data_IF_720342671533
#
_entry.id   IF_720342671533
#
_cell.length_a   1.000
_cell.length_b   1.000
_cell.length_c   1.000
_cell.angle_alpha   90.00
_cell.angle_beta   90.00
_cell.angle_gamma   90.00
#
_symmetry.space_group_name_H-M   'P 1'
#
loop_
_entity.id
_entity.type
_entity.pdbx_description
1 polymer ?
#
# COMPACT_ATOMS: atom_id res chain seq x y z
N UNK A 1 -8.98 -3.79 10.97
CA UNK A 1 -10.06 -2.94 10.16
C UNK A 1 -10.04 -1.36 10.90
N UNK A 2 -9.44 -0.36 10.08
CA UNK A 2 -9.44 1.22 10.61
C UNK A 2 -10.96 1.44 10.78
N UNK A 3 -10.93 2.34 11.97
CA UNK A 3 -11.90 2.94 12.40
C UNK A 3 -12.78 3.74 11.18
N UNK A 4 -12.44 4.26 10.65
CA UNK A 4 -12.66 5.05 8.99
C UNK A 4 -13.60 4.26 7.91
N UNK A 5 -12.92 2.93 7.91
CA UNK A 5 -13.28 1.87 6.76
C UNK A 5 -14.91 1.48 7.83
N UNK A 6 -15.30 1.35 8.89
CA UNK A 6 -16.55 0.92 9.61
C UNK A 6 -17.28 1.81 9.57
N UNK A 7 -17.15 3.01 9.92
CA UNK A 7 -17.75 4.22 9.62
C UNK A 7 -18.65 4.68 8.35
N UNK A 8 -17.80 4.30 7.24
CA UNK A 8 -17.52 4.56 5.41
C UNK A 8 -18.56 3.26 5.22
N UNK A 9 -18.50 2.20 5.57
CA UNK A 9 -19.44 1.14 5.53
C UNK A 9 -20.63 0.82 6.13
N UNK A 10 -20.52 1.53 7.52
CA UNK A 10 -22.32 1.52 7.51
C UNK A 10 -22.92 2.34 7.44
N UNK A 11 -22.40 3.94 6.68
CA UNK A 11 -23.38 4.93 6.20
C UNK A 11 -23.22 4.92 4.43
N UNK A 12 -22.62 3.72 4.34
CA UNK A 12 -22.98 3.31 2.53
C UNK A 12 -24.07 2.26 2.45
N UNK A 13 -24.07 1.35 3.29
CA UNK A 13 -24.63 -0.28 3.14
C UNK A 13 -26.02 0.60 3.62
N UNK A 14 -26.53 1.51 3.43
CA UNK A 14 -27.89 2.07 3.73
C UNK A 14 -28.88 2.23 1.81
N UNK A 15 -27.55 2.64 1.53
CA UNK A 15 -28.24 2.78 -0.04
C UNK A 15 -27.73 1.38 -0.82
N UNK A 16 -26.73 0.64 -0.52
CA UNK A 16 -27.07 -0.87 -0.41
C UNK A 16 -28.36 -1.98 -0.42
N UNK A 17 -28.98 -1.77 1.10
CA UNK A 17 -30.32 -2.05 1.84
C UNK A 17 -31.57 -1.67 0.74
N UNK A 18 -30.90 -0.67 0.08
CA UNK A 18 -32.27 0.41 -0.75
C UNK A 18 -32.43 -0.45 -1.77
N UNK A 19 -31.19 -0.49 -3.08
CA UNK A 19 -31.05 -0.98 -4.20
C UNK A 19 -31.24 -2.71 -3.99
N UNK A 20 -31.15 -3.61 -2.73
CA UNK A 20 -31.53 -4.91 -2.29
C UNK A 20 -32.89 -4.76 -2.41
N UNK A 21 -33.44 -3.82 -1.55
CA UNK A 21 -35.12 -3.97 -1.42
C UNK A 21 -35.88 -3.49 -2.73
N UNK A 22 -35.28 -3.08 -3.22
CA UNK A 22 -36.01 -2.49 -4.68
C UNK A 22 -36.03 -3.90 -6.45
N UNK A 23 -35.33 -4.68 -5.37
CA UNK A 23 -35.08 -5.55 -6.75
C UNK A 23 -33.74 -6.54 -7.02
N UNK A 24 -32.88 -5.39 -7.06
CA UNK A 24 -31.50 -5.53 -7.80
C UNK A 24 -30.84 -6.71 -6.99
N UNK A 25 -30.08 -7.47 -7.71
CA UNK A 25 -29.03 -8.27 -7.43
C UNK A 25 -27.70 -7.14 -7.09
N UNK A 26 -27.24 -6.56 -6.11
CA UNK A 26 -26.00 -5.91 -6.14
C UNK A 26 -24.81 -6.61 -5.14
N UNK A 27 -23.45 -6.17 -5.67
CA UNK A 27 -22.84 -6.62 -5.10
C UNK A 27 -21.84 -5.38 -4.54
N UNK A 28 -21.11 -5.28 -3.37
CA UNK A 28 -20.60 -3.79 -3.15
C UNK A 28 -19.05 -4.36 -2.69
N UNK A 29 -18.13 -3.61 -2.96
CA UNK A 29 -16.88 -3.69 -2.51
C UNK A 29 -16.37 -2.06 -2.05
N UNK A 30 -16.41 -1.85 -0.74
CA UNK A 30 -15.91 -0.72 -0.59
C UNK A 30 -17.05 0.42 -0.78
N UNK A 31 -16.80 1.45 -1.58
CA UNK A 31 -17.80 2.57 -2.79
C UNK A 31 -17.98 2.18 -3.90
N UNK A 32 -17.35 0.80 -4.47
CA UNK A 32 -17.73 0.50 -5.53
C UNK A 32 -19.42 -0.51 -5.95
N UNK A 33 -20.02 -0.08 -6.18
CA UNK A 33 -21.09 -0.97 -6.47
C UNK A 33 -21.31 -1.54 -7.82
N UNK A 34 -21.77 -2.97 -8.17
CA UNK A 34 -21.87 -3.62 -9.40
C UNK A 34 -23.13 -4.42 -9.15
N UNK A 35 -24.03 -3.87 -10.15
CA UNK A 35 -25.42 -4.43 -10.31
C UNK A 35 -25.77 -4.97 -11.61
N UNK A 36 -26.03 -6.36 -11.14
CA UNK A 36 -26.12 -7.21 -12.27
C UNK A 36 -27.75 -6.60 -12.95
N UNK A 37 -27.83 -6.72 -13.98
CA UNK A 37 -29.34 -6.42 -14.61
C UNK A 37 -29.23 -7.30 -16.03
N UNK A 38 -30.84 -7.75 -15.88
CA UNK A 38 -31.14 -8.61 -17.33
C UNK A 38 -31.42 -7.44 -18.40
N UNK A 39 -31.66 -6.52 -18.64
CA UNK A 39 -31.58 -5.83 -19.70
C UNK A 39 -30.66 -4.52 -19.32
N UNK A 40 -30.54 -3.78 -20.83
CA UNK A 40 -30.49 -2.65 -20.72
C UNK A 40 -31.14 -1.63 -20.22
N UNK A 41 -32.49 -1.58 -19.81
CA UNK A 41 -33.80 -0.31 -19.42
C UNK A 41 -33.56 -0.93 -18.13
N UNK A 42 -33.50 -2.02 -17.67
CA UNK A 42 -33.61 -2.40 -15.91
C UNK A 42 -32.37 -2.32 -15.59
N UNK A 43 -31.13 -1.76 -16.28
CA UNK A 43 -29.63 -1.05 -16.27
C UNK A 43 -29.57 0.23 -15.60
N UNK A 44 -30.63 1.13 -16.42
CA UNK A 44 -30.80 2.36 -16.64
C UNK A 44 -31.69 2.69 -15.34
N UNK A 45 -32.80 2.11 -14.80
CA UNK A 45 -33.50 2.09 -14.21
C UNK A 45 -33.00 2.18 -12.56
N UNK A 46 -31.96 0.93 -12.77
CA UNK A 46 -30.89 1.00 -11.77
C UNK A 46 -30.27 2.13 -11.30
N UNK A 47 -29.64 2.69 -12.09
CA UNK A 47 -28.47 3.84 -12.33
C UNK A 47 -29.31 4.90 -11.67
N UNK A 48 -30.83 5.20 -12.24
CA UNK A 48 -31.21 6.07 -11.49
C UNK A 48 -31.80 6.40 -10.55
N UNK A 49 -32.33 4.89 -10.16
CA UNK A 49 -32.70 4.57 -8.67
C UNK A 49 -31.76 4.98 -7.54
N UNK A 50 -30.36 4.46 -7.66
CA UNK A 50 -28.67 4.57 -7.67
C UNK A 50 -28.66 6.00 -7.42
N UNK A 51 -28.76 6.64 -8.25
CA UNK A 51 -28.51 8.39 -7.75
C UNK A 51 -29.28 9.06 -7.11
N UNK A 52 -31.04 8.69 -7.18
CA UNK A 52 -31.63 9.31 -5.90
C UNK A 52 -31.63 8.73 -4.57
N UNK A 53 -31.53 7.55 -4.17
CA UNK A 53 -30.56 7.12 -3.18
C UNK A 53 -29.23 7.66 -2.79
N UNK A 54 -28.47 7.91 -3.45
CA UNK A 54 -27.40 8.73 -3.10
C UNK A 54 -27.67 9.94 -2.80
N UNK A 55 -28.39 10.67 -3.68
CA UNK A 55 -28.72 11.85 -3.04
C UNK A 55 -29.29 11.94 -2.11
N UNK A 56 -30.16 11.30 -1.26
CA UNK A 56 -30.97 10.83 -0.36
C UNK A 56 -29.71 11.03 1.32
N UNK A 57 -28.32 10.61 1.01
CA UNK A 57 -27.72 9.93 1.85
C UNK A 57 -26.60 11.32 1.83
N UNK A 58 -26.42 12.39 0.66
CA UNK A 58 -25.32 13.47 0.53
C UNK A 58 -24.26 12.90 -0.50
N UNK A 59 -24.04 11.98 -1.22
CA UNK A 59 -23.26 11.09 -1.47
C UNK A 59 -23.78 11.91 -3.33
N UNK A 60 -23.04 11.44 -4.58
CA UNK A 60 -23.23 12.15 -5.43
C UNK A 60 -22.26 10.30 -6.46
N UNK A 61 -22.95 10.47 -7.45
CA UNK A 61 -22.00 9.15 -8.23
C UNK A 61 -21.10 10.06 -8.99
N UNK A 62 -20.07 9.04 -9.33
CA UNK A 62 -19.12 9.49 -10.19
C UNK A 62 -19.11 9.32 -11.96
N UNK A 63 -20.19 10.57 -12.25
CA UNK A 63 -20.55 9.76 -13.95
C UNK A 63 -19.81 9.43 -14.46
N UNK A 64 -18.36 9.69 -14.79
CA UNK A 64 -17.19 9.25 -15.82
C UNK A 64 -16.72 7.71 -15.51
N UNK A 65 -17.03 7.23 -13.87
CA UNK A 65 -16.99 5.82 -13.33
C UNK A 65 -18.34 5.05 -13.64
N UNK A 66 -18.92 5.16 -13.40
CA UNK A 66 -20.56 5.01 -14.14
C UNK A 66 -20.38 3.82 -15.36
N UNK A 67 -20.18 2.59 -15.40
CA UNK A 67 -20.15 2.32 -16.67
C UNK A 67 -21.07 1.30 -16.71
N UNK A 68 -22.07 0.88 -17.87
CA UNK A 68 -23.23 -0.27 -18.54
C UNK A 68 -22.03 -1.20 -19.14
N UNK A 69 -21.59 -2.51 -18.81
CA UNK A 69 -21.37 -3.35 -19.25
C UNK A 69 -21.68 -4.59 -19.82
N UNK A 70 -22.06 -4.91 -21.07
CA UNK A 70 -22.77 -6.26 -21.10
C UNK A 70 -21.87 -7.66 -20.98
N UNK A 71 -22.58 -8.73 -20.50
CA UNK A 71 -21.78 -9.88 -20.15
C UNK A 71 -21.02 -10.22 -20.93
N UNK A 72 -21.17 -10.83 -21.97
CA UNK A 72 -20.00 -11.31 -22.58
C UNK A 72 -19.14 -10.29 -22.62
N UNK A 73 -18.88 -8.98 -22.89
CA UNK A 73 -17.82 -8.36 -22.82
C UNK A 73 -16.93 -8.64 -21.30
N UNK A 74 -17.44 -8.56 -20.25
CA UNK A 74 -17.35 -8.77 -18.76
C UNK A 74 -16.08 -9.84 -19.13
N UNK A 75 -16.98 -11.09 -19.12
CA UNK A 75 -16.60 -12.68 -19.88
C UNK A 75 -15.26 -13.05 -20.48
N UNK A 76 -14.87 -11.88 -21.59
CA UNK A 76 -14.36 -11.99 -22.78
C UNK A 76 -13.08 -11.16 -21.82
N UNK A 77 -13.16 -9.88 -21.16
CA UNK A 77 -12.52 -9.61 -20.71
C UNK A 77 -11.18 -10.67 -19.58
N UNK A 78 -12.09 -10.95 -18.95
CA UNK A 78 -11.56 -12.13 -18.05
C UNK A 78 -11.04 -13.02 -18.61
N UNK A 79 -11.62 -13.78 -19.19
CA UNK A 79 -10.99 -14.93 -20.67
C UNK A 79 -9.48 -14.79 -21.03
N UNK A 80 -9.54 -13.02 -21.90
CA UNK A 80 -8.29 -12.79 -22.14
C UNK A 80 -6.86 -11.83 -21.10
N UNK A 81 -7.47 -11.85 -19.76
CA UNK A 81 -6.83 -11.68 -18.22
C UNK A 81 -6.41 -12.94 -17.69
N UNK A 82 -6.90 -14.07 -17.97
CA UNK A 82 -6.49 -15.71 -17.24
C UNK A 82 -5.78 -15.93 -18.52
N UNK A 83 -5.57 -15.91 -19.98
CA UNK A 83 -5.00 -16.68 -20.95
C UNK A 83 -3.59 -15.81 -20.47
N UNK A 84 -3.56 -14.25 -20.44
CA UNK A 84 -2.27 -13.89 -20.69
C UNK A 84 -1.70 -14.35 -19.41
N UNK A 85 -2.17 -14.48 -18.02
CA UNK A 85 -1.60 -15.06 -16.81
C UNK A 85 -1.37 -16.40 -16.91
N UNK A 86 -1.99 -17.55 -17.62
CA UNK A 86 -1.78 -18.69 -18.27
C UNK A 86 -0.12 -18.87 -18.89
N UNK A 87 -0.39 -17.81 -19.65
CA UNK A 87 1.13 -17.59 -20.72
C UNK A 87 2.44 -17.36 -19.83
N UNK A 88 2.21 -16.35 -18.48
CA UNK A 88 3.31 -16.38 -17.71
C UNK A 88 3.87 -17.58 -17.07
N UNK A 89 2.61 -18.33 -16.61
CA UNK A 89 3.23 -19.15 -15.77
C UNK A 89 3.94 -20.52 -16.82
N UNK A 90 3.18 -20.67 -18.02
CA UNK A 90 3.61 -21.64 -19.00
C UNK A 90 5.34 -21.31 -19.01
N UNK A 91 5.16 -20.23 -19.42
CA UNK A 91 6.59 -19.96 -20.30
C UNK A 91 7.39 -19.86 -18.99
N UNK A 92 6.75 -19.91 -17.72
CA UNK A 92 8.02 -20.33 -16.38
C UNK A 92 8.38 -21.45 -15.92
N UNK A 93 7.24 -22.59 -16.21
CA UNK A 93 7.89 -23.71 -16.34
C UNK A 93 8.48 -24.43 -17.42
N UNK A 94 8.52 -23.81 -18.53
CA UNK A 94 9.56 -23.79 -19.73
C UNK A 94 11.07 -23.18 -19.58
N UNK A 95 11.29 -22.52 -18.91
CA UNK A 95 12.46 -21.75 -18.25
C UNK A 95 12.84 -22.55 -17.18
N UNK A 96 12.32 -22.95 -16.12
CA UNK A 96 13.29 -23.64 -15.04
C UNK A 96 13.36 -24.88 -15.77
N UNK A 97 12.80 -25.93 -16.29
CA UNK A 97 12.82 -26.98 -17.04
C UNK A 97 14.22 -26.51 -18.11
N UNK A 98 14.27 -25.91 -19.00
CA UNK A 98 15.70 -25.40 -19.60
C UNK A 98 16.75 -25.22 -18.63
N UNK A 99 17.02 -24.48 -18.06
CA UNK A 99 17.94 -24.35 -16.84
C UNK A 99 18.27 -25.68 -15.84
N UNK A 100 17.05 -26.47 -15.58
CA UNK A 100 17.59 -27.77 -14.97
C UNK A 100 18.13 -28.42 -15.93
N UNK A 101 17.67 -28.84 -17.21
CA UNK A 101 18.40 -29.38 -18.59
C UNK A 101 20.02 -28.84 -18.53
N UNK A 102 20.03 -27.58 -18.26
CA UNK A 102 21.92 -27.15 -18.79
C UNK A 102 22.41 -27.45 -17.88
N UNK A 103 21.68 -27.75 -16.01
CA UNK A 103 22.64 -28.29 -15.38
C UNK A 103 23.24 -29.32 -15.43
N UNK A 104 22.29 -30.55 -15.63
CA UNK A 104 22.65 -31.90 -16.08
C UNK A 104 23.54 -32.05 -16.96
N UNK A 105 24.71 -31.39 -16.91
CA UNK A 105 25.71 -31.23 -17.86
C UNK A 105 26.17 -32.38 -18.92
N UNK A 106 26.48 -32.22 -19.89
CA UNK A 106 26.61 -33.01 -21.49
C UNK A 106 27.77 -34.30 -20.85
N UNK A 107 28.03 -34.58 -19.49
CA UNK A 107 29.52 -36.02 -19.49
C UNK A 107 28.81 -36.75 -18.85
N UNK A 108 27.57 -36.81 -18.67
CA UNK A 108 26.67 -38.43 -17.83
C UNK A 108 25.32 -38.19 -18.86
N UNK A 109 25.59 -38.73 -19.76
CA UNK A 109 24.28 -39.32 -20.53
C UNK A 109 23.84 -41.11 -20.24
N UNK A 110 23.77 -41.36 -19.04
CA UNK A 110 22.80 -42.42 -19.44
C UNK A 110 21.60 -42.26 -20.02
N UNK A 111 20.93 -43.14 -21.04
CA UNK A 111 19.68 -43.22 -21.35
C UNK A 111 18.61 -42.71 -20.05
N UNK A 112 18.16 -41.08 -20.51
CA UNK A 112 16.79 -41.45 -19.64
C UNK A 112 15.51 -41.62 -20.53
N UNK A 113 15.13 -42.52 -20.33
CA UNK A 113 13.59 -42.78 -20.67
C UNK A 113 12.88 -41.13 -21.02
N UNK A 114 12.53 -40.84 -21.97
CA UNK A 114 11.43 -39.88 -22.02
C UNK A 114 10.24 -39.67 -21.07
N UNK A 115 9.95 -40.43 -20.10
CA UNK A 115 9.43 -40.33 -19.00
C UNK A 115 9.95 -40.45 -17.67
N UNK A 116 11.40 -39.59 -17.34
CA UNK A 116 11.90 -38.69 -16.24
C UNK A 116 12.26 -37.14 -16.42
N UNK A 117 11.32 -36.64 -17.56
CA UNK A 117 11.48 -35.36 -17.28
C UNK A 117 11.16 -34.82 -15.73
N UNK A 118 12.11 -34.18 -15.27
CA UNK A 118 12.31 -33.35 -14.14
C UNK A 118 11.08 -32.22 -13.72
N UNK A 119 10.00 -32.45 -13.48
CA UNK A 119 9.14 -31.10 -12.82
C UNK A 119 9.18 -30.44 -12.08
N UNK A 120 9.54 -28.93 -12.27
CA UNK A 120 10.03 -27.82 -11.81
C UNK A 120 8.93 -27.83 -10.41
N UNK A 121 9.31 -27.40 -9.30
CA UNK A 121 9.03 -27.35 -7.76
C UNK A 121 7.55 -26.36 -8.39
N UNK A 122 6.33 -26.63 -8.09
CA UNK A 122 5.64 -25.70 -8.39
C UNK A 122 5.34 -24.39 -7.34
N UNK A 123 6.13 -24.48 -6.76
CA UNK A 123 6.25 -22.78 -5.58
C UNK A 123 7.51 -22.17 -6.28
N UNK A 124 8.18 -22.93 -7.28
CA UNK A 124 9.30 -21.83 -7.94
C UNK A 124 8.53 -21.29 -9.23
N UNK A 125 7.86 -22.19 -9.41
CA UNK A 125 7.18 -22.19 -11.12
C UNK A 125 6.13 -20.67 -10.55
N UNK A 126 5.29 -20.78 -9.15
CA UNK A 126 4.60 -19.90 -9.00
C UNK A 126 5.09 -18.15 -8.31
N UNK A 127 6.62 -18.75 -7.58
CA UNK A 127 7.22 -17.38 -7.40
C UNK A 127 7.65 -16.74 -9.32
N UNK A 128 8.04 -17.91 -10.28
CA UNK A 128 8.91 -17.04 -11.44
C UNK A 128 7.89 -16.30 -12.20
N UNK A 129 6.32 -16.88 -12.59
CA UNK A 129 5.41 -16.46 -12.92
C UNK A 129 5.00 -15.08 -12.54
N UNK A 130 5.25 -15.10 -11.22
CA UNK A 130 4.51 -13.91 -10.46
C UNK A 130 5.88 -12.69 -10.66
N UNK A 131 6.48 -12.82 -9.81
CA UNK A 131 7.80 -12.09 -10.65
C UNK A 131 7.95 -11.50 -12.11
N UNK A 132 7.61 -12.32 -12.83
CA UNK A 132 7.34 -11.63 -14.58
C UNK A 132 6.53 -11.00 -14.38
N UNK A 133 5.32 -11.00 -13.75
CA UNK A 133 3.84 -10.01 -13.78
C UNK A 133 4.22 -8.69 -12.83
N UNK A 134 5.53 -8.88 -12.43
CA UNK A 134 5.96 -7.65 -11.40
C UNK A 134 6.83 -6.76 -12.39
N UNK A 135 7.87 -7.46 -13.22
CA UNK A 135 8.77 -7.39 -13.76
C UNK A 135 7.83 -7.01 -15.31
N UNK A 136 7.49 -7.35 -16.07
CA UNK A 136 6.73 -6.54 -16.80
C UNK A 136 5.51 -5.46 -16.70
N UNK A 137 5.06 -5.45 -15.35
CA UNK A 137 4.30 -4.55 -14.59
C UNK A 137 4.96 -3.43 -14.96
N UNK A 138 6.72 -3.67 -14.41
CA UNK A 138 7.76 -2.46 -14.31
C UNK A 138 7.94 -1.56 -15.44
N UNK A 139 8.24 -2.44 -16.94
CA UNK A 139 8.63 -1.83 -17.94
C UNK A 139 7.15 -0.80 -18.55
N UNK A 140 5.83 -1.46 -18.17
CA UNK A 140 4.53 -0.92 -18.48
C UNK A 140 3.77 -1.01 -19.59
N UNK A 141 4.22 -1.69 -20.10
CA UNK A 141 3.78 -2.72 -21.57
C UNK A 141 2.12 -2.45 -21.88
N UNK A 142 1.97 -1.15 -22.71
CA UNK A 142 0.47 -1.14 -22.97
C UNK A 142 -0.56 -2.06 -22.99
N UNK A 143 -0.56 -3.42 -23.94
CA UNK A 143 -1.88 -4.29 -23.89
C UNK A 143 -2.13 -4.88 -22.56
N UNK A 144 -0.64 -4.91 -21.40
CA UNK A 144 -1.30 -5.79 -20.25
C UNK A 144 -1.48 -4.71 -19.41
N UNK A 145 -1.75 -3.84 -19.33
CA UNK A 145 -2.46 -2.72 -18.38
C UNK A 145 -3.40 -3.53 -17.54
N UNK A 146 -4.71 -4.08 -18.40
CA UNK A 146 -5.73 -4.83 -17.60
C UNK A 146 -4.96 -6.04 -16.58
N UNK A 147 -4.19 -6.62 -17.20
CA UNK A 147 -3.62 -7.89 -16.21
C UNK A 147 -2.19 -7.17 -15.25
N UNK A 148 -1.63 -6.37 -15.58
CA UNK A 148 -0.97 -5.32 -14.46
C UNK A 148 -2.10 -4.92 -13.19
N UNK A 149 -2.91 -4.25 -13.09
CA UNK A 149 -3.89 -3.75 -12.49
C UNK A 149 -4.93 -4.83 -11.67
N UNK A 150 -5.35 -6.19 -12.70
CA UNK A 150 -5.74 -6.95 -11.72
C UNK A 150 -5.05 -7.95 -10.50
N UNK A 151 -3.91 -8.54 -11.62
CA UNK A 151 -2.76 -9.51 -10.68
C UNK A 151 -1.82 -8.87 -9.91
N UNK A 152 -1.16 -7.64 -10.15
CA UNK A 152 0.26 -6.94 -9.76
C UNK A 152 -0.18 -6.97 -8.61
N UNK A 153 -1.13 -6.05 -7.60
CA UNK A 153 -1.28 -6.32 -6.44
C UNK A 153 -1.10 -7.59 -5.80
N UNK A 154 -1.78 -8.19 -6.68
CA UNK A 154 -1.88 -10.06 -5.81
C UNK A 154 -0.27 -10.39 -5.78
N UNK A 155 -0.09 -10.14 -7.15
CA UNK A 155 1.19 -11.23 -6.93
C UNK A 155 2.46 -10.60 -5.78
N UNK A 156 2.01 -8.86 -5.64
CA UNK A 156 3.24 -8.46 -4.54
C UNK A 156 2.90 -8.98 -2.97
N UNK A 157 1.45 -9.25 -3.11
CA UNK A 157 0.71 -9.85 -1.85
C UNK A 157 1.47 -11.40 -1.40
N UNK A 158 1.40 -11.89 -2.59
CA UNK A 158 1.96 -13.44 -2.33
C UNK A 158 3.44 -13.34 -2.38
N UNK A 159 4.07 -12.75 -2.82
CA UNK A 159 5.76 -12.60 -2.87
C UNK A 159 6.27 -11.85 -1.77
N UNK A 160 5.12 -11.78 -0.92
CA UNK A 160 5.88 -11.12 0.45
C UNK A 160 6.41 -11.74 1.16
N UNK A 161 6.01 -13.42 1.13
CA UNK A 161 6.18 -14.52 2.07
C UNK A 161 7.70 -15.25 0.82
N UNK A 162 7.41 -15.28 -0.37
CA UNK A 162 8.30 -15.85 -0.80
C UNK A 162 10.29 -15.98 0.18
N UNK A 163 10.63 -17.17 -0.26
CA UNK A 163 11.97 -16.78 0.22
C UNK A 163 12.82 -15.83 -0.88
N UNK A 164 13.08 -15.71 -2.00
CA UNK A 164 13.19 -14.31 -2.59
C UNK A 164 12.56 -12.98 -2.61
N UNK A 165 13.29 -12.15 -3.07
CA UNK A 165 13.32 -10.54 -2.85
C UNK A 165 12.60 -10.33 -4.26
N UNK A 166 11.62 -9.75 -4.85
CA UNK A 166 11.84 -8.90 -5.61
C UNK A 166 12.48 -7.74 -6.43
N UNK A 167 13.08 -7.76 -6.94
CA UNK A 167 13.98 -6.64 -8.19
C UNK A 167 13.78 -5.24 -7.47
N UNK A 168 14.32 -4.34 -6.45
CA UNK A 168 13.93 -2.95 -5.94
C UNK A 168 13.71 -2.10 -7.16
N UNK A 169 14.48 -2.52 -8.01
CA UNK A 169 14.27 -1.38 -9.59
C UNK A 169 13.08 -2.08 -10.38
N UNK A 170 12.34 -2.68 -9.79
CA UNK A 170 10.74 -2.99 -10.54
C UNK A 170 9.85 -2.23 -9.62
N UNK A 171 10.12 -2.36 -8.31
CA UNK A 171 9.02 -1.53 -7.06
C UNK A 171 9.29 -0.28 -7.47
N UNK A 172 10.43 -0.03 -7.50
CA UNK A 172 10.74 1.77 -7.84
C UNK A 172 9.97 2.28 -9.48
N UNK A 173 10.29 1.62 -10.19
CA UNK A 173 9.28 1.64 -11.71
C UNK A 173 8.15 1.76 -11.54
N UNK A 174 7.33 0.85 -10.81
CA UNK A 174 6.01 0.49 -10.89
C UNK A 174 5.59 1.93 -9.88
N UNK A 175 6.33 2.30 -9.03
CA UNK A 175 5.49 3.60 -8.32
C UNK A 175 5.79 4.57 -8.62
N UNK A 176 7.04 5.13 -9.37
CA UNK A 176 7.37 6.19 -9.74
C UNK A 176 6.06 5.94 -11.34
N UNK A 177 5.75 5.39 -12.17
CA UNK A 177 4.96 5.42 -12.89
C UNK A 177 3.24 5.55 -12.35
N UNK A 178 3.06 4.85 -11.45
CA UNK A 178 1.53 4.97 -10.93
C UNK A 178 1.92 4.67 -9.26
N UNK A 179 1.67 6.02 -8.98
CA UNK A 179 1.66 6.71 -7.76
C UNK A 179 0.70 5.93 -6.39
N UNK A 180 -0.28 5.52 -6.98
CA UNK A 180 -1.63 5.70 -5.70
C UNK A 180 -0.78 3.41 -5.80
N UNK A 181 -0.01 2.76 -6.23
CA UNK A 181 0.45 1.92 -6.05
C UNK A 181 1.75 1.72 -4.74
N UNK A 182 2.44 2.72 -4.69
CA UNK A 182 2.86 3.07 -3.25
C UNK A 182 2.76 1.95 -1.93
N UNK A 183 1.06 1.57 -2.13
CA UNK A 183 0.67 1.36 -0.72
C UNK A 183 1.06 -0.41 -0.92
N UNK A 184 0.93 -0.68 -1.90
CA UNK A 184 1.27 -1.96 -2.12
C UNK A 184 2.73 -2.74 -2.20
N UNK A 185 3.69 -1.47 -2.51
CA UNK A 185 5.08 -1.75 -2.23
C UNK A 185 5.59 -1.85 -0.74
N UNK A 186 5.13 -0.66 -0.28
CA UNK A 186 5.15 -0.61 1.47
C UNK A 186 4.88 -2.02 1.72
N UNK A 187 3.89 -2.48 1.59
CA UNK A 187 2.62 -3.32 2.26
C UNK A 187 3.67 -5.20 1.82
N UNK A 188 4.36 -4.76 0.86
CA UNK A 188 5.63 -5.69 0.48
C UNK A 188 6.79 -5.89 1.49
N UNK A 189 7.02 -4.61 1.29
CA UNK A 189 8.55 -4.37 2.09
C UNK A 189 8.05 -4.53 3.47
N UNK A 190 7.64 -4.46 4.10
CA UNK A 190 7.14 -4.73 5.38
C UNK A 190 7.27 -6.16 5.97
N UNK A 191 6.76 -6.51 5.11
CA UNK A 191 7.24 -8.30 5.45
C UNK A 191 8.28 -8.88 4.95
N UNK A 192 9.41 -8.38 4.58
CA UNK A 192 10.28 -8.56 3.98
C UNK A 192 11.65 -8.30 5.43
N UNK A 193 12.50 -9.00 5.62
CA UNK A 193 13.57 -9.33 6.39
C UNK A 193 14.80 -8.60 6.26
N UNK A 194 14.94 -8.75 4.92
CA UNK A 194 16.00 -7.83 4.38
C UNK A 194 16.30 -6.27 5.00
N UNK A 195 16.49 -6.12 5.88
CA UNK A 195 16.57 -4.25 6.74
C UNK A 195 17.53 -3.70 5.91
N UNK A 196 18.89 -4.10 5.25
CA UNK A 196 19.69 -3.10 4.57
C UNK A 196 18.78 -2.90 3.15
N UNK A 197 17.98 -3.25 2.53
CA UNK A 197 17.66 -3.10 1.36
C UNK A 197 16.57 -2.94 1.71
N UNK A 198 15.49 -2.64 2.56
CA UNK A 198 14.23 -2.22 2.78
C UNK A 198 14.63 -0.86 2.90
N UNK A 199 15.52 -0.64 3.70
CA UNK A 199 16.61 1.03 4.07
C UNK A 199 16.52 1.50 2.79
N UNK A 200 17.34 0.77 1.59
CA UNK A 200 17.85 1.04 0.29
C UNK A 200 16.30 1.86 -0.32
N UNK A 201 15.72 0.46 -0.80
CA UNK A 201 14.04 1.00 -1.44
C UNK A 201 13.56 2.36 -0.80
N UNK A 202 13.67 2.06 0.21
CA UNK A 202 12.73 3.41 0.85
C UNK A 202 13.34 4.30 0.64
N UNK A 203 14.68 4.67 0.89
CA UNK A 203 15.63 5.80 0.53
C UNK A 203 15.17 5.97 -0.75
N UNK A 204 15.06 5.35 -1.94
CA UNK A 204 14.99 5.63 -3.44
C UNK A 204 13.31 5.86 -3.93
N UNK A 205 12.58 5.61 -2.65
CA UNK A 205 11.24 5.92 -3.13
C UNK A 205 11.24 7.24 -2.07
N UNK A 206 11.98 7.55 -1.16
CA UNK A 206 11.93 9.25 -0.70
C UNK A 206 12.69 10.15 -1.96
N UNK A 207 13.21 9.42 -2.69
CA UNK A 207 13.67 10.08 -3.83
C UNK A 207 13.01 10.56 -5.15
N UNK A 208 11.64 9.88 -5.03
CA UNK A 208 10.81 10.26 -6.63
C UNK A 208 9.62 11.46 -6.75
N UNK A 209 9.97 11.71 -7.28
CA UNK A 209 9.56 13.24 -8.06
C UNK A 209 7.95 13.07 -7.42
N UNK A 210 7.47 14.38 -6.67
CA UNK A 210 5.70 14.38 -6.70
C UNK A 210 5.73 13.56 -5.48
N UNK A 211 5.72 13.41 -4.26
CA UNK A 211 4.98 12.62 -3.24
C UNK A 211 3.34 13.40 -3.09
N UNK A 212 2.56 12.42 -2.66
CA UNK A 212 1.54 12.93 -2.27
C UNK A 212 1.67 12.77 -0.35
N UNK A 213 0.73 13.60 0.23
CA UNK A 213 0.84 13.57 1.77
C UNK A 213 0.46 12.03 2.04
N UNK A 214 -0.26 10.89 1.62
CA UNK A 214 -0.02 9.57 1.75
C UNK A 214 0.96 8.78 1.50
N UNK A 215 1.61 9.57 0.81
CA UNK A 215 3.00 8.94 0.34
C UNK A 215 3.58 8.90 1.48
N UNK A 216 4.07 10.26 2.11
CA UNK A 216 5.26 10.35 2.88
C UNK A 216 4.95 9.93 4.07
N UNK A 217 3.67 9.89 4.63
CA UNK A 217 3.19 9.47 5.85
C UNK A 217 3.34 7.96 5.86
N UNK A 218 2.59 6.74 4.42
CA UNK A 218 3.30 5.62 4.33
C UNK A 218 4.73 5.03 4.60
N UNK A 219 5.38 6.44 3.88
CA UNK A 219 6.56 5.82 4.27
C UNK A 219 7.75 6.19 5.54
N UNK A 220 6.91 7.19 6.13
CA UNK A 220 7.39 7.12 7.13
C UNK A 220 6.86 6.05 8.46
N UNK A 221 5.49 5.60 8.44
CA UNK A 221 4.75 4.37 8.74
C UNK A 221 5.82 2.98 9.06
N UNK A 222 6.31 3.12 8.06
CA UNK A 222 7.45 2.19 7.42
C UNK A 222 8.67 1.97 7.73
N UNK A 223 9.24 2.89 8.34
CA UNK A 223 10.58 3.46 8.36
C UNK A 223 10.22 3.15 10.15
N UNK A 224 9.18 3.73 11.03
CA UNK A 224 8.96 3.36 12.41
C UNK A 224 9.06 1.70 12.60
N UNK A 225 8.85 0.40 11.45
CA UNK A 225 8.41 -0.35 11.75
C UNK A 225 10.16 -1.50 11.07
N UNK A 226 10.75 -0.70 10.56
CA UNK A 226 12.42 -1.11 10.33
C UNK A 226 13.43 -0.40 11.40
N UNK A 227 14.44 -1.74 11.73
CA UNK A 227 15.16 -1.75 12.74
C UNK A 227 16.33 -0.81 12.65
N UNK A 228 16.50 -0.12 13.40
CA UNK A 228 17.30 1.06 13.78
C UNK A 228 18.96 0.35 12.99
N UNK A 229 19.32 0.79 11.73
CA UNK A 229 21.02 0.22 11.29
C UNK A 229 21.55 1.40 11.21
N UNK A 230 23.12 1.50 11.51
CA UNK A 230 23.94 2.32 11.05
C UNK A 230 24.29 2.25 9.23
N UNK A 231 23.13 2.41 8.55
CA UNK A 231 23.25 2.57 6.97
C UNK A 231 23.38 3.99 6.42
N UNK A 232 24.06 4.31 5.17
CA UNK A 232 24.02 5.49 5.13
C UNK A 232 22.64 5.53 4.45
N UNK A 233 21.70 4.87 4.26
CA UNK A 233 20.01 5.50 3.53
C UNK A 233 19.60 5.62 4.67
N UNK A 234 19.69 5.17 6.08
CA UNK A 234 18.97 5.57 6.68
C UNK A 234 19.20 6.88 7.22
N UNK A 235 20.28 7.56 7.29
CA UNK A 235 20.44 8.75 7.28
C UNK A 235 20.63 9.85 6.21
N UNK A 236 20.19 9.40 4.97
CA UNK A 236 20.07 10.07 4.10
C UNK A 236 18.35 9.87 4.18
N UNK A 237 17.31 8.83 4.40
CA UNK A 237 16.27 9.34 4.96
C UNK A 237 15.69 10.16 6.04
N UNK A 238 16.26 10.03 7.00
CA UNK A 238 16.06 11.02 7.82
C UNK A 238 16.50 12.54 7.81
N UNK A 239 16.97 12.52 6.88
CA UNK A 239 17.93 13.93 5.95
C UNK A 239 16.25 14.26 5.16
N UNK A 240 15.79 13.27 4.61
CA UNK A 240 14.52 13.99 3.64
C UNK A 240 13.12 13.51 4.77
N UNK A 241 12.98 13.25 6.25
CA UNK A 241 12.07 13.18 7.08
C UNK A 241 12.30 14.86 7.37
N UNK A 242 13.76 14.94 7.73
CA UNK A 242 13.61 16.16 7.96
C UNK A 242 12.94 18.14 8.25
N UNK A 243 13.05 18.21 6.95
CA UNK A 243 12.26 18.99 5.91
C UNK A 243 10.74 18.55 6.36
N UNK A 244 10.34 17.43 6.33
CA UNK A 244 8.63 17.50 6.64
C UNK A 244 7.69 18.10 7.63
N UNK A 245 9.00 18.11 8.98
CA UNK A 245 8.56 19.22 10.06
C UNK A 245 7.67 20.88 9.41
N UNK A 246 8.00 21.33 7.98
CA UNK A 246 7.79 22.79 7.78
C UNK A 246 6.74 21.89 6.47
N UNK A 247 6.43 21.13 6.42
CA UNK A 247 5.11 20.37 5.73
C UNK A 247 3.78 21.36 5.59
N UNK A 248 3.07 21.56 4.35
CA UNK A 248 1.85 22.29 4.48
C UNK A 248 1.04 21.50 5.36
N UNK A 249 0.72 20.03 5.41
CA UNK A 249 -0.51 19.29 5.75
C UNK A 249 0.29 18.71 7.48
N UNK A 250 -0.77 19.44 8.51
CA UNK A 250 0.10 19.26 9.78
C UNK A 250 -0.18 17.67 10.33
N UNK A 251 -0.74 16.97 9.38
CA UNK A 251 -0.52 15.33 9.68
C UNK A 251 1.14 14.98 9.34
N UNK A 252 1.36 15.59 8.19
CA UNK A 252 2.27 15.39 7.73
C UNK A 252 3.83 15.23 8.84
N UNK A 253 3.28 16.35 9.49
CA UNK A 253 4.22 16.97 10.21
C UNK A 253 4.05 16.85 11.31
N UNK A 254 3.46 16.30 12.06
CA UNK A 254 2.99 15.84 13.44
C UNK A 254 3.52 14.08 13.38
N UNK A 255 3.27 13.42 12.27
CA UNK A 255 4.26 11.86 11.91
C UNK A 255 5.58 12.12 12.00
N UNK A 256 5.89 12.74 10.77
CA UNK A 256 7.79 13.83 10.93
C UNK A 256 8.03 13.44 12.35
N UNK A 257 7.33 14.84 13.36
CA UNK A 257 7.65 15.21 14.69
C UNK A 257 7.94 13.66 15.55
N UNK A 258 6.83 12.67 15.34
CA UNK A 258 6.97 11.69 16.14
C UNK A 258 8.14 10.72 15.70
N UNK A 259 7.98 10.30 14.39
CA UNK A 259 9.35 9.55 13.91
C UNK A 259 10.80 9.91 14.44
N UNK A 260 10.75 11.20 14.01
CA UNK A 260 12.21 12.46 14.68
C UNK A 260 12.35 12.00 16.38
N UNK A 261 11.28 12.31 16.95
CA UNK A 261 11.43 11.90 18.51
C UNK A 261 11.49 10.71 18.60
N UNK A 262 11.08 9.60 18.22
CA UNK A 262 11.30 8.44 18.53
C UNK A 262 12.96 8.18 18.64
N UNK A 263 13.54 8.66 17.38
CA UNK A 263 14.79 8.40 17.35
C UNK A 263 15.59 9.55 17.71
N UNK A 264 15.62 10.66 18.59
CA UNK A 264 16.02 11.38 19.28
C UNK A 264 16.89 12.33 18.16
N UNK A 265 16.41 12.37 17.30
CA UNK A 265 16.68 13.25 15.91
C UNK A 265 15.92 14.90 15.90
N UNK A 266 15.08 15.34 16.62
CA UNK A 266 14.69 16.60 16.89
C UNK A 266 14.24 17.27 18.26
N UNK A 267 14.77 18.00 18.72
CA UNK A 267 15.00 19.02 19.66
C UNK A 267 13.52 19.41 20.57
N UNK A 268 13.14 20.10 21.83
CA UNK A 268 11.93 20.18 22.30
C UNK A 268 11.51 21.71 21.89
N UNK A 269 12.50 22.10 21.38
CA UNK A 269 12.10 23.81 20.22
C UNK A 269 11.93 23.68 19.18
N UNK A 270 12.01 22.71 18.74
CA UNK A 270 11.35 22.69 17.36
C UNK A 270 10.10 22.03 17.72
N UNK A 271 10.11 21.38 18.56
CA UNK A 271 8.94 20.08 19.20
C UNK A 271 7.85 21.29 19.52
N UNK A 272 8.06 22.54 20.28
CA UNK A 272 7.43 24.04 20.96
C UNK A 272 6.73 24.46 20.12
N UNK A 273 7.83 24.72 19.15
CA UNK A 273 6.96 25.82 17.66
C UNK A 273 6.19 25.32 16.43
N UNK A 274 6.00 23.28 16.34
CA UNK A 274 5.23 22.75 15.89
C UNK A 274 4.25 22.54 16.48
N UNK A 275 4.41 22.90 18.12
CA UNK A 275 2.89 22.63 18.75
C UNK A 275 2.24 24.06 18.69
N UNK A 276 2.68 25.27 18.93
CA UNK A 276 2.23 26.51 18.45
C UNK A 276 1.16 26.28 17.56
N UNK A 277 2.01 25.85 16.31
CA UNK A 277 1.72 25.44 14.72
C UNK A 277 0.00 25.03 14.43
N UNK A 278 0.11 24.00 15.70
CA UNK A 278 -0.66 22.68 15.26
C UNK A 278 -2.31 22.81 15.91
N UNK A 279 -3.07 22.82 14.79
CA UNK A 279 -4.63 23.00 14.65
C UNK A 279 -4.84 21.73 16.39
N UNK A 280 -5.82 21.58 16.90
CA UNK A 280 -6.39 21.26 17.99
C UNK A 280 -6.53 19.20 17.43
N UNK A 281 -6.63 18.88 16.20
CA UNK A 281 -6.41 17.71 15.65
C UNK A 281 -5.20 17.11 15.70
N UNK A 282 -3.74 17.75 15.24
CA UNK A 282 -2.47 17.25 15.81
C UNK A 282 -1.86 17.77 16.88
N UNK A 283 -2.11 18.83 17.72
CA UNK A 283 -1.74 19.16 18.89
C UNK A 283 -1.42 18.20 20.37
N UNK A 284 -2.36 17.17 20.24
CA UNK A 284 -2.13 15.97 21.23
C UNK A 284 -0.99 15.10 20.11
N UNK A 285 -0.66 14.78 18.92
CA UNK A 285 0.55 13.91 18.88
C UNK A 285 1.49 14.77 18.72
N UNK A 286 1.54 16.15 18.90
CA UNK A 286 2.84 16.85 19.14
C UNK A 286 3.30 16.49 20.52
N UNK A 287 2.36 17.01 21.57
CA UNK A 287 2.32 16.87 22.63
C UNK A 287 3.10 15.29 23.55
N UNK A 288 2.50 14.03 22.72
CA UNK A 288 2.69 12.88 22.85
C UNK A 288 4.78 12.72 22.40
N UNK A 289 5.23 13.50 21.62
CA UNK A 289 6.19 13.73 21.07
C UNK A 289 7.47 14.74 21.96
N UNK A 290 6.59 15.60 22.37
CA UNK A 290 7.40 16.05 23.38
C UNK A 290 7.45 15.02 24.91
N UNK A 291 6.55 14.33 25.58
CA UNK A 291 6.81 13.46 26.24
C UNK A 291 7.54 12.19 25.92
N UNK A 292 7.54 11.87 24.83
CA UNK A 292 8.60 10.79 24.77
C UNK A 292 10.30 11.60 24.58
N UNK A 293 10.46 12.90 24.46
CA UNK A 293 11.74 13.37 24.65
C UNK A 293 11.74 13.37 26.43
N UNK A 294 11.29 13.88 26.81
CA UNK A 294 10.97 14.96 27.95
C UNK A 294 10.97 14.33 29.55
N UNK A 295 9.97 12.81 28.77
CA UNK A 295 9.46 12.17 30.11
C UNK A 295 9.98 11.52 30.90
N UNK A 296 11.19 11.40 30.92
CA UNK A 296 12.44 11.28 32.10
C UNK A 296 12.49 12.35 33.20
N UNK A 297 12.85 13.47 32.40
CA UNK A 297 13.38 14.52 33.29
C UNK A 297 12.49 15.87 33.01
N UNK A 298 11.00 15.81 33.47
CA UNK A 298 9.97 16.70 33.07
C UNK A 298 10.40 18.49 33.00
N UNK A 299 10.78 19.19 31.55
CA UNK A 299 11.01 20.58 31.77
C UNK A 299 9.61 21.47 31.71
N UNK A 300 10.57 22.63 31.78
CA UNK A 300 9.53 23.87 31.82
C UNK A 300 8.55 23.36 30.45
N UNK A 301 9.17 23.64 29.58
CA UNK A 301 8.51 23.30 28.14
C UNK A 301 7.28 21.94 28.14
N UNK A 302 8.04 20.82 28.63
CA UNK A 302 6.89 19.48 28.82
C UNK A 302 5.93 19.96 29.84
N UNK A 303 5.98 20.56 31.25
CA UNK A 303 5.00 20.78 32.15
C UNK A 303 4.06 21.92 31.33
N UNK A 304 4.06 23.22 30.58
CA UNK A 304 3.50 23.97 30.18
C UNK A 304 2.55 23.07 28.89
N UNK A 305 3.36 22.07 28.01
CA UNK A 305 2.46 21.10 26.72
C UNK A 305 1.15 20.35 27.60
N UNK A 306 1.77 19.62 28.91
CA UNK A 306 0.84 18.94 29.36
C UNK A 306 -0.12 19.50 30.28
N UNK A 307 -0.05 20.69 30.61
CA UNK A 307 -1.16 21.67 31.24
C UNK A 307 -1.70 22.41 30.32
N UNK A 308 -1.75 22.30 29.11
CA UNK A 308 -2.56 22.96 27.85
C UNK A 308 -4.41 22.54 28.12
N UNK A 309 -4.34 21.26 27.86
CA UNK A 309 -5.38 20.38 28.45
C UNK A 309 -5.61 19.21 28.51
N UNK A 310 -6.44 18.77 28.95
CA UNK A 310 -6.68 17.10 29.45
C UNK A 310 -5.90 16.56 28.37
N UNK A 311 -6.33 16.60 27.41
CA UNK A 311 -5.97 15.61 26.07
C UNK A 311 -4.47 15.71 25.92
N UNK A 312 -3.99 17.16 25.68
CA UNK A 312 -2.62 16.94 25.49
C UNK A 312 -1.73 16.32 26.43
N UNK A 313 -2.24 16.58 27.98
CA UNK A 313 -1.89 15.72 29.41
C UNK A 313 -1.79 14.08 29.15
N UNK A 314 -2.84 13.25 28.34
CA UNK A 314 -3.08 11.79 28.72
C UNK A 314 -1.72 11.66 27.23
N UNK A 315 -1.79 12.57 26.17
CA UNK A 315 -0.87 12.19 24.92
C UNK A 315 0.32 12.67 25.60
N UNK A 316 0.85 13.30 26.14
CA UNK A 316 2.31 13.31 26.93
C UNK A 316 2.47 12.45 28.25
N UNK A 317 1.73 12.19 28.56
CA UNK A 317 1.59 10.83 29.31
C UNK A 317 2.22 9.82 28.64
N UNK A 318 1.19 9.42 27.42
CA UNK A 318 1.50 8.25 26.86
C UNK A 318 2.93 8.33 25.80
N UNK A 319 3.23 9.17 25.79
CA UNK A 319 4.81 9.83 24.90
C UNK A 319 5.71 9.29 25.85
N UNK A 320 5.49 9.65 27.27
CA UNK A 320 6.37 9.55 27.92
C UNK A 320 6.84 7.92 28.43
N UNK A 321 5.80 7.23 27.93
CA UNK A 321 6.15 5.40 28.48
C UNK A 321 6.90 5.13 27.09
N UNK A 322 7.61 6.34 26.09
CA UNK A 322 8.38 6.00 25.17
C UNK A 322 10.08 6.32 25.45
N UNK A 323 10.17 7.36 26.41
CA UNK A 323 11.10 7.77 26.99
C UNK A 323 12.01 6.87 27.38
N UNK A 324 12.86 5.74 26.74
CA UNK A 324 13.70 4.88 26.82
C UNK A 324 15.59 5.89 27.47
#
# INVERSE_FOLDING_TARGET
>A
MQPSHRLSDVYIERLERQLARKGFVVHRYVDDFRIIANSQSSAHDAIEYAVDMARDIGLVLAEGKTKLRPKSRVVHEIEEINLAFGEFRSQAEEELRAIETEHMGYDDTPFIDDDDSIEPDEDDVDFVSLSRVIEDWSRGEKPMRGVHAHFGPGALKRLRSAAERVNDDWLIAIVEREPIRLYETISYLRRRSEMVQNWSTLKRLSDLPRQSPWAKLWMIALAEQLEPGETDQQEQFMSWVKPLLGDRHETVRAEAAWFLSRRKAITLDELTDLYMQASDVTRAGIAACVGSIDGANETKIGKAVKGDSALSKAAYNWGSSYAD
#
